data_IF_756521634811
#
_entry.id   IF_756521634811
#
_cell.length_a   1.000
_cell.length_b   1.000
_cell.length_c   1.000
_cell.angle_alpha   90.00
_cell.angle_beta   90.00
_cell.angle_gamma   90.00
#
_symmetry.space_group_name_H-M   'P 1'
#
loop_
_entity.id
_entity.type
_entity.pdbx_description
1 polymer ?
#
# COMPACT_ATOMS: atom_id res chain seq x y z
N UNK A 1 -7.49 -33.14 35.42
CA UNK A 1 -6.70 -32.00 34.88
C UNK A 1 -7.02 -32.35 33.08
N UNK A 2 -8.01 -31.52 32.70
CA UNK A 2 -8.29 -30.89 31.43
C UNK A 2 -6.94 -30.21 30.91
N UNK A 3 -6.74 -30.55 29.95
CA UNK A 3 -5.11 -30.18 28.99
C UNK A 3 -6.54 -28.43 27.82
N UNK A 4 -6.03 -27.63 28.77
CA UNK A 4 -6.34 -26.41 28.02
C UNK A 4 -5.77 -26.42 26.90
N UNK A 5 -6.96 -26.02 25.76
CA UNK A 5 -6.29 -25.84 24.72
C UNK A 5 -6.03 -24.72 23.85
N UNK A 6 -4.59 -24.67 23.69
CA UNK A 6 -4.25 -24.05 23.31
C UNK A 6 -4.91 -23.11 22.35
N UNK A 7 -5.19 -21.92 22.58
CA UNK A 7 -6.23 -20.97 21.94
C UNK A 7 -5.38 -20.02 20.97
N UNK A 8 -4.87 -20.47 19.84
CA UNK A 8 -4.26 -20.23 18.23
C UNK A 8 -4.66 -18.54 18.07
N UNK A 9 -4.64 -17.81 18.52
CA UNK A 9 -5.13 -16.44 18.13
C UNK A 9 -5.29 -16.25 16.50
N UNK A 10 -6.76 -16.75 16.32
CA UNK A 10 -7.18 -16.51 14.95
C UNK A 10 -6.72 -14.56 14.63
N UNK A 11 -6.03 -14.16 14.26
CA UNK A 11 -5.99 -13.01 13.34
C UNK A 11 -6.94 -12.79 12.49
N UNK A 12 -7.72 -11.45 12.47
CA UNK A 12 -9.44 -11.50 11.77
C UNK A 12 -8.54 -10.33 10.57
N UNK A 13 -7.25 -10.57 10.37
CA UNK A 13 -6.71 -9.15 9.68
C UNK A 13 -5.77 -10.06 8.66
N UNK A 14 -5.56 -9.29 7.29
CA UNK A 14 -4.75 -10.30 6.10
C UNK A 14 -3.51 -8.69 5.96
N UNK A 15 -2.53 -9.09 5.81
CA UNK A 15 -1.44 -7.77 5.39
C UNK A 15 -1.14 -8.34 4.20
N UNK A 16 -1.14 -7.51 3.10
CA UNK A 16 -0.67 -7.73 1.88
C UNK A 16 1.10 -7.57 1.88
N UNK A 17 1.20 -9.27 1.29
CA UNK A 17 2.69 -9.54 1.17
C UNK A 17 3.34 -8.23 0.27
N UNK A 18 2.65 -8.02 -0.73
CA UNK A 18 3.25 -7.02 -1.66
C UNK A 18 3.59 -5.33 -1.18
N UNK A 19 2.90 -5.29 -0.09
CA UNK A 19 2.53 -3.53 0.57
C UNK A 19 2.78 -3.64 1.73
N UNK A 20 2.04 -4.37 2.24
CA UNK A 20 2.37 -4.50 3.76
C UNK A 20 0.90 -3.46 4.32
N UNK A 21 -0.41 -3.60 3.47
CA UNK A 21 -1.70 -2.74 3.79
C UNK A 21 -2.70 -4.10 4.70
N UNK A 22 -3.09 -3.90 5.55
CA UNK A 22 -4.04 -4.40 6.44
C UNK A 22 -5.52 -4.62 5.25
N UNK A 23 -5.83 -5.40 5.38
CA UNK A 23 -7.05 -6.07 4.92
C UNK A 23 -7.89 -6.86 6.14
N UNK A 24 -9.15 -6.96 5.67
CA UNK A 24 -9.74 -7.88 6.18
C UNK A 24 -9.54 -9.20 5.76
N UNK A 25 -9.38 -10.50 6.82
CA UNK A 25 -9.46 -12.11 5.77
C UNK A 25 -10.29 -11.85 5.25
N UNK A 26 -11.36 -12.08 4.65
CA UNK A 26 -12.11 -11.63 4.14
C UNK A 26 -12.17 -11.16 2.51
N UNK A 27 -11.20 -10.01 2.58
CA UNK A 27 -10.80 -9.29 1.54
C UNK A 27 -10.40 -10.30 -0.01
N UNK A 28 -10.44 -10.24 -0.81
CA UNK A 28 -9.61 -11.43 -2.04
C UNK A 28 -8.56 -10.20 -2.68
N UNK A 29 -8.24 -8.89 -2.62
CA UNK A 29 -7.43 -8.32 -2.95
C UNK A 29 -7.05 -7.17 -1.90
N UNK A 30 -5.80 -6.65 -2.19
CA UNK A 30 -5.38 -6.05 -1.03
C UNK A 30 -6.16 -4.44 -1.96
N UNK A 31 -7.16 -3.56 -1.11
CA UNK A 31 -7.64 -2.66 -1.35
C UNK A 31 -6.43 -1.25 -1.40
N UNK A 32 -4.95 -1.57 -1.03
CA UNK A 32 -4.40 -0.42 -1.67
C UNK A 32 -3.81 -0.74 -3.04
N UNK A 33 -2.84 -1.42 -3.08
CA UNK A 33 -2.48 -1.99 -4.43
C UNK A 33 -3.09 -3.19 -5.28
N UNK A 34 -4.24 -3.53 -4.79
CA UNK A 34 -4.92 -4.60 -5.74
C UNK A 34 -4.29 -6.04 -6.26
N UNK A 35 -3.16 -6.14 -5.54
CA UNK A 35 -2.74 -7.33 -5.44
C UNK A 35 -3.59 -8.57 -4.59
N UNK A 36 -3.08 -9.85 -5.07
CA UNK A 36 -4.14 -10.75 -4.56
C UNK A 36 -3.94 -11.02 -2.97
N UNK A 37 -4.57 -11.27 -2.13
CA UNK A 37 -4.44 -11.51 -1.40
C UNK A 37 -4.62 -12.99 -0.67
N UNK A 38 -3.33 -13.92 -0.47
CA UNK A 38 -2.80 -14.98 -0.59
C UNK A 38 -2.38 -15.87 1.07
N UNK A 39 -3.12 -16.61 1.88
CA UNK A 39 -3.13 -17.41 2.50
C UNK A 39 -1.66 -18.19 2.61
N UNK A 40 -0.66 -18.24 2.62
CA UNK A 40 0.53 -19.24 2.81
C UNK A 40 0.76 -20.35 3.89
N UNK A 41 0.74 -21.00 3.40
CA UNK A 41 1.07 -22.26 4.69
C UNK A 41 2.17 -23.34 4.17
N UNK A 42 3.16 -23.97 5.68
CA UNK A 42 3.62 -24.63 5.01
C UNK A 42 3.79 -25.80 4.19
N UNK A 43 1.89 -26.04 3.76
CA UNK A 43 2.00 -27.09 2.73
C UNK A 43 1.73 -26.41 1.41
N UNK A 44 1.81 -25.12 1.14
CA UNK A 44 1.53 -24.58 -0.03
C UNK A 44 3.05 -24.75 -0.62
N UNK A 45 2.95 -25.72 -1.91
CA UNK A 45 3.47 -25.96 -3.21
C UNK A 45 4.16 -24.81 -3.69
N UNK A 46 5.50 -24.42 -3.25
CA UNK A 46 6.14 -23.21 -4.26
C UNK A 46 7.30 -23.59 -5.08
N UNK A 47 7.45 -23.60 -6.13
CA UNK A 47 8.90 -23.77 -6.91
C UNK A 47 9.89 -23.27 -6.52
N UNK A 48 9.99 -22.12 -5.81
CA UNK A 48 11.24 -21.47 -5.29
C UNK A 48 11.09 -21.66 -3.87
N UNK A 49 10.34 -22.43 -3.23
CA UNK A 49 10.26 -22.36 -1.82
C UNK A 49 9.16 -21.54 -1.20
N UNK A 50 9.49 -21.66 0.54
CA UNK A 50 8.38 -20.62 0.90
C UNK A 50 9.45 -19.89 1.98
N UNK A 51 9.30 -18.20 2.44
CA UNK A 51 10.27 -18.15 3.53
C UNK A 51 9.35 -17.62 4.74
N UNK A 52 10.13 -17.95 6.49
CA UNK A 52 9.59 -18.16 7.29
C UNK A 52 9.51 -16.40 7.64
N UNK A 53 8.58 -16.05 8.45
CA UNK A 53 8.96 -14.52 9.11
C UNK A 53 9.59 -14.85 10.41
N UNK A 54 10.37 -13.75 10.92
CA UNK A 54 11.23 -13.83 11.94
C UNK A 54 10.38 -13.32 13.17
N UNK A 55 9.12 -12.64 13.01
CA UNK A 55 8.41 -12.47 14.57
C UNK A 55 7.22 -13.26 14.56
N UNK A 56 6.72 -13.48 13.41
CA UNK A 56 5.49 -14.99 14.01
C UNK A 56 6.03 -16.00 13.19
N UNK A 57 6.95 -16.58 12.62
CA UNK A 57 6.96 -18.04 12.07
C UNK A 57 6.23 -18.47 11.01
N UNK A 58 5.31 -17.50 10.63
CA UNK A 58 4.18 -18.23 9.41
C UNK A 58 5.06 -17.96 8.19
N UNK A 59 4.92 -18.71 7.08
CA UNK A 59 5.21 -18.89 5.97
C UNK A 59 4.70 -18.11 4.94
N UNK A 60 5.53 -17.50 4.11
CA UNK A 60 5.26 -16.47 2.97
C UNK A 60 6.03 -16.53 1.61
N UNK A 61 5.26 -16.38 0.57
CA UNK A 61 5.84 -16.50 -0.61
C UNK A 61 7.34 -16.16 -1.07
N UNK A 62 8.11 -16.66 -1.80
CA UNK A 62 9.54 -16.10 -1.08
C UNK A 62 9.63 -14.50 -2.26
N UNK A 63 8.67 -14.01 -2.85
CA UNK A 63 8.69 -12.51 -3.21
C UNK A 63 8.09 -12.13 -2.36
N UNK A 64 7.62 -12.15 -0.97
CA UNK A 64 6.94 -10.84 -0.28
C UNK A 64 7.86 -10.37 0.63
N UNK A 65 6.94 -9.15 0.55
CA UNK A 65 8.11 -7.76 1.21
C UNK A 65 7.40 -7.74 2.21
N UNK A 66 6.28 -7.89 2.45
CA UNK A 66 5.69 -8.40 4.19
C UNK A 66 5.14 -9.81 4.49
N UNK A 67 5.21 -10.26 5.85
CA UNK A 67 4.45 -10.94 6.12
C UNK A 67 2.68 -10.69 6.07
N UNK A 68 2.38 -11.83 5.63
CA UNK A 68 0.86 -12.18 5.30
C UNK A 68 -0.09 -11.60 6.77
N UNK A 69 0.51 -12.50 7.77
CA UNK A 69 -0.05 -12.68 8.79
C UNK A 69 0.16 -11.22 9.52
N UNK A 70 1.20 -11.29 10.43
CA UNK A 70 1.72 -9.92 11.38
C UNK A 70 2.25 -8.74 10.35
N UNK A 71 2.48 -8.74 9.21
CA UNK A 71 2.98 -7.83 8.57
C UNK A 71 4.40 -6.84 8.76
N UNK A 72 5.18 -7.87 9.69
CA UNK A 72 6.54 -7.71 9.33
C UNK A 72 7.17 -7.76 8.52
N UNK A 73 7.73 -6.76 7.94
CA UNK A 73 8.76 -6.57 6.95
C UNK A 73 10.10 -8.25 6.49
N UNK A 74 9.75 -8.42 5.46
CA UNK A 74 10.30 -9.82 5.57
C UNK A 74 11.73 -9.11 4.66
N UNK A 75 12.78 -9.26 5.39
CA UNK A 75 14.24 -9.22 4.86
C UNK A 75 14.74 -9.43 3.43
N UNK A 76 14.86 -9.35 2.88
CA UNK A 76 15.27 -9.95 1.42
C UNK A 76 16.54 -10.57 1.05
N UNK A 77 17.03 -11.48 2.62
CA UNK A 77 18.10 -12.37 2.73
C UNK A 77 17.85 -13.66 2.87
N UNK A 78 16.67 -14.35 3.05
CA UNK A 78 16.60 -15.67 3.76
C UNK A 78 15.91 -16.68 2.71
N UNK A 79 16.40 -16.59 1.56
CA UNK A 79 16.51 -18.14 0.12
C UNK A 79 17.64 -18.48 0.10
N UNK A 80 18.45 -19.14 0.78
CA UNK A 80 19.20 -20.21 0.35
C UNK A 80 19.15 -20.88 1.18
N UNK A 81 17.97 -22.23 1.20
CA UNK A 81 18.97 -23.85 0.70
C UNK A 81 17.66 -24.09 -0.38
N UNK A 82 17.97 -24.58 -1.55
CA UNK A 82 17.13 -25.28 -2.33
C UNK A 82 17.63 -26.89 -1.84
N UNK A 83 16.73 -27.51 -1.27
CA UNK A 83 17.04 -29.05 -0.72
C UNK A 83 17.23 -29.28 -2.29
N UNK A 84 18.57 -30.09 -2.59
CA UNK A 84 19.23 -30.67 -3.39
C UNK A 84 18.09 -32.27 -3.44
N UNK A 85 17.75 -32.70 -4.28
CA UNK A 85 17.67 -33.98 -4.68
C UNK A 85 18.27 -34.58 -5.66
N UNK A 86 19.44 -35.33 -5.33
CA UNK A 86 20.35 -36.21 -5.84
C UNK A 86 19.05 -37.32 -6.23
N UNK A 87 19.34 -37.42 -7.99
CA UNK A 87 18.91 -38.86 -9.07
C UNK A 87 17.79 -39.01 -8.51
N UNK A 88 16.71 -39.41 -9.72
CA UNK A 88 16.13 -40.17 -10.03
C UNK A 88 15.91 -39.83 -11.99
N UNK A 89 16.48 -41.15 -12.63
CA UNK A 89 16.16 -41.50 -13.95
C UNK A 89 15.42 -41.56 -15.11
N UNK A 90 15.53 -40.83 -15.84
CA UNK A 90 14.24 -41.40 -17.39
C UNK A 90 13.21 -41.64 -17.23
N UNK A 91 12.35 -41.02 -18.16
CA UNK A 91 10.63 -41.20 -18.21
C UNK A 91 10.36 -40.65 -18.70
N UNK A 92 9.68 -40.90 -19.76
CA UNK A 92 8.96 -39.93 -21.23
C UNK A 92 7.93 -39.08 -20.57
N UNK A 93 8.05 -37.89 -21.13
CA UNK A 93 6.79 -37.02 -21.45
C UNK A 93 5.52 -37.59 -22.03
N UNK A 94 4.44 -37.19 -21.15
CA UNK A 94 3.26 -37.42 -21.68
C UNK A 94 2.68 -36.14 -21.39
N UNK A 95 1.76 -35.55 -22.26
CA UNK A 95 0.61 -34.31 -21.60
C UNK A 95 -0.75 -34.95 -21.02
N UNK A 96 -1.31 -34.58 -20.11
CA UNK A 96 -2.79 -34.63 -19.74
C UNK A 96 -2.81 -32.50 -18.75
N UNK A 97 -3.59 -32.03 -20.02
CA UNK A 97 -4.86 -31.44 -19.80
C UNK A 97 -5.27 -30.30 -19.22
N UNK A 98 -5.34 -29.64 -19.17
CA UNK A 98 -6.18 -28.09 -19.40
C UNK A 98 -7.25 -28.31 -18.16
N UNK A 99 -7.15 -28.08 -16.81
CA UNK A 99 -7.93 -28.38 -15.65
C UNK A 99 -8.24 -26.71 -14.79
N UNK A 100 -9.57 -26.38 -15.57
CA UNK A 100 -10.78 -24.89 -15.07
C UNK A 100 -10.14 -23.99 -13.95
N UNK A 101 -10.24 -22.94 -14.38
CA UNK A 101 -10.08 -21.89 -13.39
C UNK A 101 -11.54 -22.39 -12.76
N UNK A 102 -11.60 -22.55 -11.30
CA UNK A 102 -12.91 -22.35 -10.45
C UNK A 102 -13.31 -20.83 -10.12
N UNK A 103 -13.81 -20.21 -10.77
CA UNK A 103 -14.59 -18.76 -10.30
C UNK A 103 -16.03 -19.12 -9.30
N UNK A 104 -16.11 -18.87 -8.47
CA UNK A 104 -17.03 -18.71 -7.47
C UNK A 104 -18.02 -17.64 -8.15
N UNK A 105 -19.70 -18.03 -8.07
CA UNK A 105 -20.30 -17.01 -8.56
C UNK A 105 -20.56 -16.08 -6.89
N UNK A 106 -21.17 -14.96 -7.28
CA UNK A 106 -21.31 -13.48 -6.51
C UNK A 106 -22.58 -13.75 -6.28
N UNK A 107 -23.09 -13.64 -4.50
CA UNK A 107 -24.30 -13.32 -4.76
C UNK A 107 -24.48 -12.24 -3.22
N UNK A 108 -24.47 -10.43 -3.73
CA UNK A 108 -24.60 -9.93 -2.42
C UNK A 108 -25.84 -9.78 -1.40
N UNK A 109 -25.87 -9.84 -0.30
CA UNK A 109 -27.00 -10.06 0.58
C UNK A 109 -26.66 -9.24 1.37
N UNK A 110 -27.10 -7.60 1.02
CA UNK A 110 -26.85 -6.15 1.87
C UNK A 110 -27.66 -6.61 3.55
N UNK A 111 -26.97 -6.43 4.86
CA UNK A 111 -28.30 -5.98 5.19
C UNK A 111 -27.48 -4.65 6.48
N UNK A 112 -27.71 -3.89 6.36
CA UNK A 112 -27.38 -2.76 6.87
C UNK A 112 -28.21 -2.82 8.92
N UNK A 113 -27.38 -2.89 9.87
CA UNK A 113 -27.35 -2.60 11.14
C UNK A 113 -27.00 -1.47 12.04
N UNK A 114 -27.74 -0.52 11.99
CA UNK A 114 -27.39 0.15 13.26
C UNK A 114 -27.39 -0.09 14.21
N UNK A 115 -26.52 -0.08 15.55
CA UNK A 115 -27.32 0.56 16.79
C UNK A 115 -25.98 1.07 17.69
N UNK A 116 -26.49 2.10 18.45
CA UNK A 116 -25.06 2.69 19.21
C UNK A 116 -25.66 2.66 20.39
N UNK A 117 -24.41 2.30 21.25
CA UNK A 117 -24.47 3.19 22.93
C UNK A 117 -23.76 2.47 23.65
N UNK A 118 -22.34 3.17 23.73
CA UNK A 118 -22.55 4.47 25.22
C UNK A 118 -21.77 3.64 26.16
N UNK A 119 -20.47 4.03 26.48
CA UNK A 119 -20.19 3.94 28.09
C UNK A 119 -18.91 4.91 28.19
N UNK A 120 -18.92 5.73 29.21
CA UNK A 120 -17.82 6.60 29.46
C UNK A 120 -17.50 6.63 30.76
N UNK A 121 -16.40 7.17 31.42
CA UNK A 121 -15.81 7.45 33.07
C UNK A 121 -14.72 6.95 32.52
N UNK A 122 -13.92 7.97 33.13
CA UNK A 122 -13.54 9.38 34.17
C UNK A 122 -12.02 8.85 34.48
N UNK A 123 -11.41 11.05 34.48
CA UNK A 123 -10.32 11.20 34.07
C UNK A 123 -9.89 10.92 36.04
N UNK A 124 -8.43 10.56 35.98
CA UNK A 124 -7.42 10.17 37.34
C UNK A 124 -6.33 11.07 37.07
N UNK A 125 -6.30 12.14 37.03
CA UNK A 125 -5.01 13.14 37.66
C UNK A 125 -3.85 12.51 38.53
N UNK A 126 -2.76 12.58 38.78
CA UNK A 126 -1.69 13.13 39.30
C UNK A 126 0.11 12.14 39.38
N UNK A 127 0.89 13.16 38.84
CA UNK A 127 2.14 13.08 39.01
C UNK A 127 2.48 11.88 39.39
N UNK A 128 3.61 11.39 38.28
CA UNK A 128 4.91 11.17 38.16
C UNK A 128 5.99 11.35 37.11
N UNK A 129 7.13 12.50 37.06
CA UNK A 129 7.91 12.51 35.54
C UNK A 129 8.65 13.23 35.65
N UNK A 130 9.37 12.37 36.80
CA UNK A 130 10.80 12.56 36.59
C UNK A 130 12.24 11.79 36.24
N UNK A 131 10.89 11.07 35.00
CA UNK A 131 11.93 9.87 34.37
C UNK A 131 11.99 9.62 33.35
N UNK A 132 11.30 10.87 32.48
CA UNK A 132 11.33 10.76 30.88
C UNK A 132 12.33 11.49 30.40
N UNK A 133 13.72 10.69 30.46
CA UNK A 133 15.37 10.60 29.66
C UNK A 133 15.49 9.40 29.37
N UNK A 134 15.71 8.87 28.20
CA UNK A 134 15.80 8.44 27.47
C UNK A 134 14.63 6.97 27.18
N UNK A 135 13.45 7.50 26.46
CA UNK A 135 12.95 6.84 25.32
C UNK A 135 12.69 8.10 24.12
N UNK A 136 14.13 7.63 23.60
CA UNK A 136 14.00 8.42 22.24
C UNK A 136 12.85 6.94 21.53
N UNK A 137 11.83 6.88 21.54
CA UNK A 137 11.32 5.99 21.11
C UNK A 137 11.16 6.39 19.29
N UNK A 138 11.55 5.54 18.34
CA UNK A 138 11.46 5.47 16.75
C UNK A 138 10.20 6.14 16.53
N UNK A 139 9.95 7.44 16.03
CA UNK A 139 8.37 7.56 15.92
C UNK A 139 8.09 6.74 14.94
N UNK A 140 7.27 6.49 15.15
CA UNK A 140 6.44 4.80 14.47
C UNK A 140 6.08 5.20 13.36
N UNK A 141 6.75 4.69 12.41
CA UNK A 141 6.20 4.82 11.05
C UNK A 141 5.16 4.97 10.59
N UNK A 142 4.06 5.73 10.12
CA UNK A 142 2.54 5.56 10.18
C UNK A 142 2.11 5.56 8.77
N UNK A 143 3.52 6.03 8.16
CA UNK A 143 3.30 5.70 6.51
C UNK A 143 2.44 4.49 5.93
N UNK A 144 1.91 4.73 5.22
CA UNK A 144 1.58 3.18 4.22
C UNK A 144 0.06 3.16 5.05
N UNK A 145 -0.73 3.47 6.09
CA UNK A 145 -1.93 3.39 6.96
C UNK A 145 -2.88 4.53 6.99
N UNK A 146 -3.93 3.79 5.90
CA UNK A 146 -4.88 4.94 6.32
C UNK A 146 -5.46 5.81 6.68
N UNK A 147 -5.08 5.52 8.40
CA UNK A 147 -5.67 6.47 9.15
C UNK A 147 -3.94 7.11 10.08
N UNK A 148 -3.08 7.01 9.14
CA UNK A 148 -2.05 6.93 9.45
C UNK A 148 -2.04 8.86 9.89
N UNK A 149 -1.23 9.01 10.92
CA UNK A 149 -0.78 10.27 11.02
C UNK A 149 0.49 10.90 10.64
N UNK A 150 0.40 11.55 9.68
CA UNK A 150 1.01 12.57 9.02
C UNK A 150 2.06 13.70 9.44
N UNK A 151 3.12 13.26 9.61
CA UNK A 151 3.98 14.29 10.25
C UNK A 151 3.74 15.43 9.79
N UNK A 152 4.00 16.71 10.73
CA UNK A 152 3.82 17.90 10.19
C UNK A 152 4.82 18.66 8.84
N UNK A 153 6.50 18.07 9.47
CA UNK A 153 7.69 18.27 8.24
C UNK A 153 7.02 18.01 6.97
N UNK A 154 6.15 17.09 6.68
CA UNK A 154 5.46 16.84 5.30
C UNK A 154 4.81 17.67 4.78
N UNK A 155 3.85 18.43 5.47
CA UNK A 155 2.44 19.22 5.20
C UNK A 155 3.30 20.28 4.54
N UNK A 156 2.42 20.19 3.39
CA UNK A 156 2.78 21.50 2.45
C UNK A 156 2.49 21.69 1.35
N UNK A 157 2.94 22.60 0.05
CA UNK A 157 2.37 22.59 -1.55
C UNK A 157 3.02 21.03 -1.78
N UNK A 158 2.67 20.21 -2.75
CA UNK A 158 3.39 19.34 -3.59
C UNK A 158 3.28 20.10 -4.98
N UNK A 159 4.13 19.96 -6.09
CA UNK A 159 4.37 20.52 -7.37
C UNK A 159 4.14 19.82 -8.37
N UNK A 160 4.43 18.33 -7.91
CA UNK A 160 4.17 17.24 -8.78
C UNK A 160 2.57 16.68 -8.94
N UNK A 161 2.11 16.73 -7.59
CA UNK A 161 0.64 16.59 -7.30
C UNK A 161 -0.66 18.05 -7.99
N UNK A 162 0.46 19.35 -8.08
CA UNK A 162 -0.41 19.81 -9.09
C UNK A 162 -0.47 19.97 -10.39
N UNK A 163 1.33 19.96 -10.55
CA UNK A 163 1.08 20.17 -12.16
C UNK A 163 1.18 18.99 -13.00
N UNK A 164 1.44 17.59 -13.05
CA UNK A 164 0.68 16.35 -13.19
C UNK A 164 0.68 14.96 -12.03
N UNK A 165 -1.37 15.22 -12.09
CA UNK A 165 -1.73 14.96 -11.01
C UNK A 165 -1.92 13.68 -11.33
N UNK A 166 -2.33 13.00 -12.34
CA UNK A 166 -2.67 11.39 -12.71
C UNK A 166 -0.98 10.74 -13.14
N UNK A 167 -0.23 11.21 -13.35
CA UNK A 167 1.16 10.50 -13.68
C UNK A 167 1.43 10.24 -12.31
N UNK A 168 1.52 11.53 -11.26
CA UNK A 168 2.40 11.53 -10.10
C UNK A 168 1.76 10.68 -9.47
N UNK A 169 0.50 10.68 -9.22
CA UNK A 169 -0.65 9.96 -8.24
C UNK A 169 -0.20 8.53 -8.24
N UNK A 170 -0.18 8.03 -9.71
CA UNK A 170 -0.12 6.76 -9.95
C UNK A 170 1.19 5.80 -9.01
N UNK A 171 2.32 6.29 -9.13
CA UNK A 171 3.54 5.93 -8.39
C UNK A 171 3.58 6.47 -7.18
N UNK A 172 2.78 7.61 -6.60
CA UNK A 172 2.72 7.84 -5.41
C UNK A 172 1.41 7.02 -4.64
N UNK A 173 1.35 6.25 -5.17
CA UNK A 173 -0.18 5.42 -3.92
C UNK A 173 -1.14 6.51 -3.70
N UNK A 174 -2.14 7.32 -4.55
CA UNK A 174 -3.09 8.22 -4.45
C UNK A 174 -4.13 8.12 -5.62
N UNK A 175 -5.00 6.50 -4.62
CA UNK A 175 -5.78 6.49 -5.34
C UNK A 175 -6.69 7.77 -6.31
N UNK A 176 -7.03 8.76 -6.13
CA UNK A 176 -7.58 10.10 -6.39
C UNK A 176 -7.40 10.77 -7.22
N UNK A 177 -5.75 10.20 -8.24
CA UNK A 177 -5.50 10.85 -8.88
C UNK A 177 -5.86 9.83 -10.85
N UNK A 178 -6.78 8.78 -10.01
CA UNK A 178 -7.36 7.75 -11.37
C UNK A 178 -8.77 8.25 -11.87
N UNK A 179 -9.55 9.06 -10.85
CA UNK A 179 -10.71 9.32 -10.93
C UNK A 179 -10.36 11.25 -11.36
N UNK A 180 -8.97 11.83 -11.67
CA UNK A 180 -8.86 12.78 -12.09
C UNK A 180 -8.56 12.36 -13.82
N UNK A 181 -8.04 11.42 -13.65
CA UNK A 181 -7.86 10.63 -15.49
C UNK A 181 -8.68 10.26 -16.22
N UNK A 182 -9.79 9.81 -15.18
CA UNK A 182 -11.12 9.89 -16.15
C UNK A 182 -11.80 11.33 -16.31
N UNK A 183 -11.78 12.03 -15.54
CA UNK A 183 -12.23 13.63 -15.73
C UNK A 183 -11.60 13.83 -17.17
N UNK A 184 -10.82 13.84 -17.45
CA UNK A 184 -10.38 14.39 -18.91
C UNK A 184 -11.39 13.95 -20.28
N UNK A 185 -12.06 12.69 -19.97
CA UNK A 185 -13.42 12.52 -20.81
C UNK A 185 -14.34 12.80 -21.00
N UNK A 186 -14.14 13.53 -19.56
CA UNK A 186 -15.75 14.91 -19.55
C UNK A 186 -15.52 15.83 -20.46
N UNK A 187 -17.14 16.16 -21.31
CA UNK A 187 -16.98 17.08 -21.92
C UNK A 187 -16.75 19.02 -21.35
N UNK A 188 -16.36 19.39 -22.40
CA UNK A 188 -15.53 20.85 -22.10
C UNK A 188 -16.61 21.66 -21.60
N UNK A 189 -16.41 22.96 -20.58
CA UNK A 189 -15.39 22.71 -19.95
C UNK A 189 -15.81 22.15 -18.65
N UNK A 190 -16.21 21.72 -18.16
CA UNK A 190 -16.75 20.93 -17.19
C UNK A 190 -15.41 19.73 -16.55
N UNK A 191 -14.82 18.79 -17.57
CA UNK A 191 -14.03 18.12 -17.51
C UNK A 191 -12.55 19.06 -17.30
N UNK A 192 -12.23 20.06 -17.20
CA UNK A 192 -10.89 21.23 -17.50
C UNK A 192 -10.92 21.29 -15.83
N UNK A 193 -12.59 21.97 -15.38
CA UNK A 193 -12.98 22.56 -14.42
C UNK A 193 -12.88 21.53 -13.00
N UNK A 194 -13.13 20.47 -13.62
CA UNK A 194 -12.79 19.22 -12.33
C UNK A 194 -11.23 19.31 -12.49
N UNK A 195 -10.90 18.85 -13.77
CA UNK A 195 -9.29 18.84 -13.75
C UNK A 195 -8.28 19.57 -12.60
N UNK A 196 -8.89 21.15 -13.13
CA UNK A 196 -7.89 22.55 -12.28
C UNK A 196 -8.14 21.95 -10.76
N UNK A 197 -10.00 22.04 -10.20
CA UNK A 197 -10.25 22.25 -9.23
C UNK A 197 -9.19 20.96 -8.19
N UNK A 198 -9.47 19.74 -8.92
CA UNK A 198 -8.36 18.32 -8.91
C UNK A 198 -6.78 19.07 -8.30
N UNK A 199 -6.53 19.28 -9.32
CA UNK A 199 -5.12 19.50 -9.57
C UNK A 199 -4.88 20.62 -7.97
N UNK A 200 -5.49 21.86 -7.78
CA UNK A 200 -4.94 22.61 -6.79
C UNK A 200 -5.30 21.73 -5.82
N UNK A 201 -6.21 20.76 -5.68
CA UNK A 201 -6.97 20.12 -4.50
C UNK A 201 -5.32 18.96 -4.04
N UNK A 202 -5.17 18.40 -4.87
CA UNK A 202 -3.64 17.48 -4.74
C UNK A 202 -2.95 18.37 -4.59
N UNK A 203 -2.14 19.48 -5.05
CA UNK A 203 -1.40 20.57 -4.53
C UNK A 203 -1.37 20.96 -2.72
N UNK A 204 -2.08 20.62 -2.32
CA UNK A 204 -2.22 21.14 -1.11
C UNK A 204 -2.45 19.83 0.02
N UNK A 205 -3.07 18.61 -0.19
CA UNK A 205 -2.88 17.82 0.31
C UNK A 205 -2.35 16.39 -0.75
N UNK A 206 -1.61 16.16 -1.68
CA UNK A 206 -0.77 15.49 -2.30
C UNK A 206 0.21 15.07 -0.74
N UNK A 207 1.05 15.72 -0.79
CA UNK A 207 1.71 14.81 0.36
C UNK A 207 1.27 13.88 1.43
N UNK A 208 -0.04 14.63 2.29
CA UNK A 208 -0.42 13.63 2.90
C UNK A 208 -1.24 12.17 2.30
N UNK A 209 -1.82 12.14 0.79
CA UNK A 209 -1.90 10.88 0.02
C UNK A 209 -1.24 10.44 -0.09
N UNK A 210 0.00 11.02 -0.51
CA UNK A 210 1.22 10.37 -0.52
C UNK A 210 2.05 9.36 0.81
N UNK A 211 1.59 10.15 1.42
CA UNK A 211 2.26 9.15 2.81
C UNK A 211 1.63 8.02 3.00
N UNK A 212 0.18 8.07 3.05
CA UNK A 212 -0.84 7.19 3.39
C UNK A 212 -0.98 6.15 2.36
N UNK A 213 -0.91 6.40 0.92
CA UNK A 213 -0.70 5.83 -0.30
C UNK A 213 0.35 4.79 -0.35
N UNK A 214 1.56 4.65 0.38
CA UNK A 214 2.54 3.51 -0.06
C UNK A 214 3.18 4.06 1.55
N UNK A 215 3.72 2.54 1.80
CA UNK A 215 4.86 2.82 3.23
C UNK A 215 6.23 3.68 2.72
N UNK A 216 7.11 4.13 3.51
CA UNK A 216 7.76 4.78 3.08
C UNK A 216 8.87 4.18 4.35
N UNK A 217 10.07 4.44 3.81
CA UNK A 217 11.10 3.61 5.07
C UNK A 217 11.73 5.10 5.88
N UNK A 218 11.57 6.40 5.77
CA UNK A 218 11.69 7.44 6.81
C UNK A 218 10.98 8.76 6.08
N UNK A 219 10.83 9.84 7.05
CA UNK A 219 10.47 11.37 6.50
C UNK A 219 11.15 11.39 5.71
N UNK A 220 12.68 11.35 5.49
CA UNK A 220 13.91 11.86 4.86
C UNK A 220 13.78 11.00 3.25
N UNK A 221 13.21 9.84 3.30
CA UNK A 221 13.66 9.58 2.14
C UNK A 221 12.15 9.44 1.34
N UNK A 222 11.02 9.98 1.91
CA UNK A 222 9.49 10.42 1.46
C UNK A 222 10.01 12.14 0.91
N UNK A 223 10.44 12.48 1.88
CA UNK A 223 10.91 14.21 1.45
C UNK A 223 11.97 14.28 0.00
N UNK A 224 13.25 13.21 -0.32
CA UNK A 224 13.76 13.59 -1.12
C UNK A 224 13.35 12.82 -2.45
N UNK A 225 12.05 11.94 -2.23
CA UNK A 225 11.75 11.03 -3.28
C UNK A 225 10.48 12.52 -3.84
N UNK A 226 9.98 12.99 -2.84
CA UNK A 226 8.54 14.09 -3.23
C UNK A 226 9.54 15.21 -4.09
N UNK A 227 10.71 15.82 -3.55
CA UNK A 227 11.28 16.60 -3.74
C UNK A 227 12.37 16.30 -5.45
N UNK A 228 12.31 15.45 -5.52
CA UNK A 228 12.80 15.37 -7.25
C UNK A 228 11.86 15.14 -8.24
N UNK A 229 10.08 14.30 -7.48
CA UNK A 229 9.17 14.18 -8.68
C UNK A 229 8.84 16.06 -8.90
N UNK A 230 8.75 16.55 -7.79
CA UNK A 230 8.15 18.21 -8.04
C UNK A 230 9.28 18.73 -8.84
N UNK A 231 10.54 18.59 -8.60
CA UNK A 231 11.43 19.14 -9.86
C UNK A 231 11.59 18.83 -11.13
N UNK A 232 11.14 17.86 -11.28
CA UNK A 232 10.73 16.73 -12.64
C UNK A 232 9.46 17.75 -13.30
N UNK A 233 8.58 17.42 -12.52
CA UNK A 233 7.26 18.13 -12.65
C UNK A 233 7.49 19.89 -13.39
N UNK A 234 7.80 20.74 -12.42
CA UNK A 234 8.39 21.67 -13.06
C UNK A 234 9.42 22.24 -14.46
N UNK A 235 10.08 21.18 -14.46
CA UNK A 235 10.91 21.57 -15.85
C UNK A 235 10.46 20.95 -16.75
N UNK A 236 9.50 19.94 -16.85
CA UNK A 236 9.11 19.32 -17.54
C UNK A 236 7.80 20.45 -17.97
N UNK A 237 6.99 20.58 -17.16
CA UNK A 237 5.63 22.06 -17.63
C UNK A 237 6.05 22.84 -18.16
N UNK A 238 7.65 23.37 -18.08
CA UNK A 238 7.89 24.43 -18.46
C UNK A 238 8.55 24.39 -19.52
N UNK A 239 9.07 23.10 -20.19
CA UNK A 239 9.76 22.57 -21.56
C UNK A 239 8.29 22.63 -22.32
N UNK A 240 7.10 22.24 -21.46
CA UNK A 240 5.82 22.38 -23.00
C UNK A 240 5.07 23.56 -23.34
N UNK A 241 4.86 24.55 -21.63
CA UNK A 241 5.06 25.70 -21.93
C UNK A 241 6.00 26.36 -22.88
N UNK A 242 7.19 25.71 -23.34
CA UNK A 242 8.05 27.08 -24.02
C UNK A 242 7.73 26.34 -25.79
N UNK A 243 7.45 25.00 -26.02
CA UNK A 243 7.25 24.53 -26.86
C UNK A 243 5.73 25.08 -27.75
N UNK A 244 5.13 25.13 -26.36
CA UNK A 244 3.59 25.95 -26.91
C UNK A 244 3.87 27.04 -27.60
N UNK A 245 4.65 27.76 -26.54
CA UNK A 245 4.70 29.30 -26.96
C UNK A 245 5.57 29.42 -28.55
N UNK A 246 6.44 28.74 -28.81
CA UNK A 246 6.96 28.62 -30.24
C UNK A 246 6.12 28.04 -31.11
N UNK A 247 5.09 26.93 -30.76
CA UNK A 247 4.13 26.80 -31.84
C UNK A 247 3.33 27.13 -32.06
N UNK A 248 3.04 28.78 -31.07
CA UNK A 248 1.98 29.31 -31.19
C UNK A 248 2.09 30.45 -32.29
N UNK A 249 3.26 31.06 -31.90
CA UNK A 249 4.13 32.07 -32.91
C UNK A 249 5.01 31.56 -34.08
N UNK A 250 4.41 30.60 -34.77
CA UNK A 250 4.65 29.80 -35.96
C UNK A 250 3.53 29.72 -36.87
N UNK A 251 1.75 30.03 -36.07
CA UNK A 251 1.07 29.36 -36.43
C UNK A 251 0.16 30.89 -36.75
N UNK A 252 0.97 32.30 -35.92
CA UNK A 252 0.94 33.72 -36.52
C UNK A 252 1.29 33.89 -37.80
#
# INVERSE_FOLDING_TARGET
MAKELEQSHISDKHFCAHCGTENAMIDYACIRCGERLVQVTSETESPLGLVSCTECENTNNPHAAYCWFCGTEISGNAAIEALNPKSVSGGQVNSVESHKIYRPELNPVSTTGNERSASGSKDLETNDTDQIVDNWSEIENTSGQREGSVPPEIKGWNWAAFLMPAVWGLFSGVPIAAALWAAVFLPAPFGQIVLLIGAVFLGFKGNEFAWRGKKWESIDQFTKTQKKWGTWAVRISLAFLILALIYARSVD
#
